data_IF_598983915995
#
_entry.id   IF_598983915995
#
_cell.length_a   1.000
_cell.length_b   1.000
_cell.length_c   1.000
_cell.angle_alpha   90.00
_cell.angle_beta   90.00
_cell.angle_gamma   90.00
#
_symmetry.space_group_name_H-M   'P 1'
#
loop_
_entity.id
_entity.type
_entity.pdbx_description
1 polymer ?
#
# COMPACT_ATOMS: atom_id res chain seq x y z
N UNK A 1 -38.65 12.27 26.95
CA UNK A 1 -38.08 13.77 27.14
C UNK A 1 -37.02 13.51 25.85
N UNK A 2 -37.59 14.49 25.24
CA UNK A 2 -36.47 14.48 23.45
C UNK A 2 -34.73 14.22 23.88
N UNK A 3 -34.09 15.01 25.14
CA UNK A 3 -32.82 14.49 24.68
C UNK A 3 -32.18 13.06 25.08
N UNK A 4 -33.32 12.39 25.97
CA UNK A 4 -33.05 11.15 26.24
C UNK A 4 -33.05 10.33 25.30
N UNK A 5 -34.42 10.41 24.05
CA UNK A 5 -34.48 9.48 22.89
C UNK A 5 -33.42 10.14 22.03
N UNK A 6 -32.95 11.10 21.31
CA UNK A 6 -31.59 11.54 20.44
C UNK A 6 -30.51 10.71 21.41
N UNK A 7 -30.16 11.18 22.74
CA UNK A 7 -28.88 10.53 23.56
C UNK A 7 -29.24 8.22 22.94
N UNK A 8 -30.27 8.28 23.03
CA UNK A 8 -30.36 7.15 23.36
C UNK A 8 -30.28 6.66 21.38
N UNK A 9 -30.58 6.80 20.66
CA UNK A 9 -30.58 7.30 18.82
C UNK A 9 -29.43 6.99 18.90
N UNK A 10 -28.12 8.35 19.22
CA UNK A 10 -26.87 8.60 18.76
C UNK A 10 -26.50 7.34 19.38
N UNK A 11 -26.89 6.65 21.04
CA UNK A 11 -26.02 5.12 21.09
C UNK A 11 -26.32 4.03 20.26
N UNK A 12 -27.46 3.92 19.80
CA UNK A 12 -27.87 2.61 19.01
C UNK A 12 -27.40 2.98 17.63
N UNK A 13 -26.81 3.90 17.00
CA UNK A 13 -26.96 5.05 15.76
C UNK A 13 -25.89 3.91 15.10
N UNK A 14 -26.13 3.51 13.73
CA UNK A 14 -25.10 3.49 12.77
C UNK A 14 -23.12 4.16 13.18
N UNK A 15 -23.67 5.00 13.74
CA UNK A 15 -22.15 5.71 14.17
C UNK A 15 -21.29 5.21 15.12
N UNK A 16 -22.59 4.45 15.73
CA UNK A 16 -21.52 3.40 16.39
C UNK A 16 -21.26 2.16 16.22
N UNK A 17 -21.39 1.52 15.31
CA UNK A 17 -21.14 0.57 14.94
C UNK A 17 -19.84 1.16 13.40
N UNK A 18 -19.94 2.38 12.83
CA UNK A 18 -18.81 2.46 12.35
C UNK A 18 -17.44 2.62 12.96
N UNK A 19 -17.52 2.93 14.38
CA UNK A 19 -16.38 3.11 14.72
C UNK A 19 -16.02 1.76 15.14
N UNK A 20 -16.33 0.71 15.18
CA UNK A 20 -15.78 -1.12 15.15
C UNK A 20 -15.19 -1.42 13.41
N UNK A 21 -15.75 -0.38 12.15
CA UNK A 21 -15.28 -0.85 11.01
C UNK A 21 -13.59 -0.22 11.13
N UNK A 22 -12.85 -1.74 10.32
CA UNK A 22 -11.40 -1.21 10.33
C UNK A 22 -11.23 -0.26 9.05
N UNK A 23 -10.56 0.81 9.18
CA UNK A 23 -10.22 1.82 7.96
C UNK A 23 -9.98 0.96 6.87
N UNK A 24 -8.95 0.05 6.68
CA UNK A 24 -8.70 -0.58 5.65
C UNK A 24 -9.55 -1.23 4.98
N UNK A 25 -11.16 -1.37 5.16
CA UNK A 25 -12.13 -1.89 4.76
C UNK A 25 -12.99 -0.69 4.16
N UNK A 26 -12.62 0.33 4.50
CA UNK A 26 -13.61 1.42 3.73
C UNK A 26 -12.74 2.28 2.70
N UNK A 27 -11.33 2.10 2.54
CA UNK A 27 -10.46 2.40 1.37
C UNK A 27 -10.49 1.74 0.38
N UNK A 28 -10.71 2.44 -1.03
CA UNK A 28 -10.69 1.67 -2.47
C UNK A 28 -9.30 1.45 -2.54
N UNK A 29 -9.12 0.21 -2.84
CA UNK A 29 -7.84 0.15 -3.46
C UNK A 29 -7.02 1.11 -4.16
N UNK A 30 -7.51 1.82 -5.34
CA UNK A 30 -6.92 2.95 -6.17
C UNK A 30 -6.44 4.14 -4.70
N UNK A 31 -7.61 4.26 -3.72
CA UNK A 31 -6.51 5.03 -2.20
C UNK A 31 -5.45 4.71 -2.02
N UNK A 32 -5.38 3.49 -1.46
CA UNK A 32 -4.60 2.76 -0.90
C UNK A 32 -3.46 3.04 -1.48
N UNK A 33 -3.28 2.41 -3.04
CA UNK A 33 -1.97 2.38 -4.05
C UNK A 33 -1.73 3.64 -3.94
N UNK A 34 -2.44 4.77 -4.49
CA UNK A 34 -2.05 6.32 -4.59
C UNK A 34 -1.02 7.10 -3.19
N UNK A 35 -1.99 6.23 -2.24
CA UNK A 35 -1.76 6.65 -0.46
C UNK A 35 0.02 6.29 -0.65
N UNK A 36 0.71 4.84 -0.37
CA UNK A 36 1.46 3.86 -0.78
C UNK A 36 2.65 4.93 -2.03
N UNK A 37 2.28 5.47 -2.86
CA UNK A 37 3.33 5.94 -3.54
C UNK A 37 3.30 7.29 -2.90
N UNK A 38 2.65 8.24 -2.46
CA UNK A 38 2.59 9.32 -1.89
C UNK A 38 3.59 9.59 -0.61
N UNK A 39 3.11 8.07 0.17
CA UNK A 39 4.01 7.94 1.37
C UNK A 39 5.61 7.35 1.21
N UNK A 40 5.68 6.78 -0.05
CA UNK A 40 7.03 6.09 -0.10
C UNK A 40 7.17 5.07 0.12
N UNK A 41 6.20 4.00 0.82
CA UNK A 41 6.47 3.10 1.19
C UNK A 41 7.10 1.70 1.53
N UNK A 42 7.93 0.93 2.13
CA UNK A 42 8.82 0.08 1.84
C UNK A 42 7.61 -1.48 1.09
N UNK A 43 7.81 -1.56 -0.07
CA UNK A 43 7.01 -3.03 -0.87
C UNK A 43 7.60 -3.78 -0.72
N UNK A 44 7.63 -4.94 0.08
CA UNK A 44 8.29 -6.48 -0.04
C UNK A 44 8.55 -7.09 -1.13
N UNK A 45 9.75 -7.22 -1.31
CA UNK A 45 10.22 -8.62 -2.14
C UNK A 45 8.85 -9.61 -2.50
N UNK A 46 8.33 -9.85 -1.40
CA UNK A 46 7.20 -11.20 -1.35
C UNK A 46 6.03 -10.90 -1.99
N UNK A 47 5.91 -9.42 -1.68
CA UNK A 47 4.79 -9.28 -2.71
C UNK A 47 4.48 -9.38 -3.76
N UNK A 48 6.16 -8.69 -4.63
CA UNK A 48 6.06 -8.68 -6.22
C UNK A 48 6.45 -9.87 -6.75
N UNK A 49 6.92 -11.36 -6.18
CA UNK A 49 6.97 -12.51 -6.53
C UNK A 49 5.17 -12.99 -6.32
N UNK A 50 4.70 -12.45 -5.47
CA UNK A 50 3.59 -13.54 -4.91
C UNK A 50 2.55 -13.12 -5.98
N UNK A 51 2.38 -11.33 -6.52
CA UNK A 51 1.14 -10.81 -7.55
C UNK A 51 2.51 -11.19 -8.77
N UNK A 52 3.67 -11.70 -9.25
CA UNK A 52 3.98 -11.84 -10.07
C UNK A 52 4.05 -10.20 -11.19
N UNK A 53 4.63 -9.35 -10.06
CA UNK A 53 4.81 -7.68 -10.94
C UNK A 53 5.88 -8.00 -11.36
N UNK A 54 6.23 -7.04 -11.92
CA UNK A 54 7.58 -6.81 -12.86
C UNK A 54 8.30 -5.40 -12.80
N UNK A 55 10.08 -5.75 -12.75
CA UNK A 55 10.51 -4.88 -12.46
C UNK A 55 11.43 -4.45 -13.58
N UNK A 56 12.15 -2.93 -13.63
CA UNK A 56 12.70 -2.62 -14.34
C UNK A 56 14.10 -3.43 -14.46
N UNK A 57 15.24 -3.31 -14.92
CA UNK A 57 16.47 -4.33 -14.95
C UNK A 57 17.13 -3.76 -13.90
N UNK A 58 17.06 -2.15 -13.40
CA UNK A 58 18.14 -1.29 -12.47
C UNK A 58 17.42 -2.23 -11.04
N UNK A 59 15.99 -2.02 -11.03
CA UNK A 59 15.44 -2.24 -9.90
C UNK A 59 15.38 -3.56 -9.85
N UNK A 60 15.46 -4.38 -10.61
CA UNK A 60 15.71 -6.11 -10.20
C UNK A 60 17.39 -6.56 -9.66
N UNK A 61 18.41 -5.65 -10.44
CA UNK A 61 19.54 -5.35 -9.71
C UNK A 61 19.80 -4.95 -8.65
N UNK A 62 19.31 -3.81 -8.08
CA UNK A 62 19.30 -3.04 -6.53
C UNK A 62 18.51 -3.98 -6.03
N UNK A 63 17.01 -4.80 -5.86
CA UNK A 63 16.77 -5.54 -4.64
C UNK A 63 17.37 -6.56 -4.58
N UNK A 64 17.96 -7.23 -5.83
CA UNK A 64 18.90 -8.52 -5.79
C UNK A 64 20.09 -8.36 -4.81
N UNK A 65 20.44 -7.05 -4.73
CA UNK A 65 21.71 -6.69 -3.70
C UNK A 65 21.70 -6.82 -2.55
N UNK A 66 20.15 -5.95 -2.36
CA UNK A 66 19.75 -5.78 -0.95
C UNK A 66 19.46 -7.03 -0.42
N UNK A 67 18.38 -8.06 -1.17
CA UNK A 67 18.53 -9.62 -0.94
C UNK A 67 19.63 -10.14 0.12
N UNK A 68 20.38 -9.65 -1.14
CA UNK A 68 21.61 -10.95 0.09
C UNK A 68 21.93 -10.09 0.75
N UNK A 69 22.31 -8.83 1.33
CA UNK A 69 22.85 -8.35 2.44
C UNK A 69 21.52 -8.79 3.59
N UNK A 70 19.91 -9.05 3.51
CA UNK A 70 19.01 -9.28 4.14
C UNK A 70 19.72 -11.04 4.56
N UNK A 71 19.55 -11.87 3.72
CA UNK A 71 20.11 -12.96 3.83
C UNK A 71 21.56 -13.15 5.01
N UNK A 72 22.13 -12.45 4.97
CA UNK A 72 22.89 -12.60 5.86
C UNK A 72 22.74 -12.10 7.09
N UNK A 73 21.69 -11.30 7.69
CA UNK A 73 21.19 -10.95 8.52
C UNK A 73 20.40 -11.93 9.34
N UNK A 74 19.59 -13.02 8.22
CA UNK A 74 18.86 -14.39 8.69
C UNK A 74 19.26 -15.43 8.48
N UNK A 75 21.00 -15.66 8.28
CA UNK A 75 22.04 -16.44 8.49
C UNK A 75 21.83 -17.81 9.79
N UNK A 76 22.01 -16.83 10.82
CA UNK A 76 21.55 -18.30 12.52
C UNK A 76 20.14 -18.25 12.64
N UNK A 77 19.79 -17.73 11.68
CA UNK A 77 17.65 -18.27 12.43
C UNK A 77 17.87 -19.65 12.07
N UNK A 78 16.40 -20.25 13.01
CA UNK A 78 15.64 -21.48 13.11
C UNK A 78 15.02 -21.52 11.94
N UNK A 79 14.89 -20.75 11.11
CA UNK A 79 13.91 -21.04 9.78
C UNK A 79 14.92 -21.74 8.54
N UNK A 80 14.14 -22.65 7.97
CA UNK A 80 14.80 -23.36 6.89
C UNK A 80 14.08 -23.19 5.14
N UNK A 81 14.29 -23.79 4.41
CA UNK A 81 13.45 -23.86 3.00
C UNK A 81 12.40 -23.10 2.74
N UNK A 82 11.18 -23.11 2.69
CA UNK A 82 10.49 -21.74 2.07
C UNK A 82 10.08 -20.64 3.23
N UNK A 83 9.99 -21.24 4.29
CA UNK A 83 10.07 -19.96 5.60
C UNK A 83 11.03 -19.13 5.50
N UNK A 84 12.12 -19.47 5.97
CA UNK A 84 13.59 -18.59 5.59
C UNK A 84 13.57 -17.63 4.50
N UNK A 85 13.14 -18.77 3.19
CA UNK A 85 13.08 -17.98 1.66
C UNK A 85 12.09 -16.64 1.66
N UNK A 86 10.59 -16.95 2.41
CA UNK A 86 9.83 -16.01 3.00
C UNK A 86 10.10 -14.99 3.73
N UNK A 87 10.65 -15.31 4.90
CA UNK A 87 11.41 -14.77 5.79
C UNK A 87 12.13 -13.37 5.26
N UNK A 88 12.99 -13.56 4.25
CA UNK A 88 13.63 -13.17 3.69
C UNK A 88 13.22 -12.05 2.47
N UNK A 89 12.13 -11.95 1.99
CA UNK A 89 11.68 -11.91 0.93
C UNK A 89 10.53 -10.57 1.36
N UNK A 90 10.17 -10.88 2.59
CA UNK A 90 9.67 -9.98 3.91
C UNK A 90 10.04 -8.93 4.07
N UNK A 91 11.56 -8.90 4.47
CA UNK A 91 12.70 -8.18 4.30
C UNK A 91 13.11 -7.47 3.68
N UNK A 92 13.02 -7.67 2.66
CA UNK A 92 13.62 -7.35 1.22
C UNK A 92 12.75 -6.08 0.74
N UNK A 93 13.07 -4.92 0.26
CA UNK A 93 12.05 -3.90 0.34
C UNK A 93 12.57 -3.10 -0.88
N UNK A 94 11.77 -2.30 -1.88
CA UNK A 94 11.53 -1.56 -2.65
C UNK A 94 10.91 -0.15 -2.11
N UNK A 95 11.34 0.82 -2.49
CA UNK A 95 10.24 2.06 -2.60
C UNK A 95 9.23 2.02 -3.34
N UNK A 96 7.84 1.69 -2.58
CA UNK A 96 6.72 2.05 -3.67
C UNK A 96 6.68 2.95 -5.13
N UNK A 97 7.30 3.97 -4.50
CA UNK A 97 7.13 5.04 -5.71
C UNK A 97 8.11 5.19 -6.71
N UNK A 98 8.92 4.49 -6.42
CA UNK A 98 10.15 4.07 -7.03
C UNK A 98 9.59 2.94 -8.31
N UNK A 99 9.28 2.25 -7.26
CA UNK A 99 8.74 0.60 -7.99
C UNK A 99 7.78 1.23 -9.31
N UNK A 100 6.86 1.90 -9.05
CA UNK A 100 5.28 2.30 -10.00
C UNK A 100 6.03 3.30 -10.77
N UNK A 101 6.73 4.64 -9.95
CA UNK A 101 6.89 5.85 -11.04
C UNK A 101 8.26 5.70 -11.73
N UNK A 102 9.27 5.00 -11.48
CA UNK A 102 10.08 4.54 -12.32
C UNK A 102 10.38 3.05 -13.45
N UNK A 103 9.07 2.92 -13.18
CA UNK A 103 8.52 1.58 -14.14
C UNK A 103 7.86 1.79 -14.78
N UNK A 104 7.38 3.00 -15.56
CA UNK A 104 6.18 3.08 -16.40
C UNK A 104 5.61 2.28 -17.24
N UNK A 105 6.91 1.38 -18.01
CA UNK A 105 6.40 0.57 -18.60
C UNK A 105 5.31 -0.60 -18.50
N UNK A 106 5.98 -1.04 -17.13
CA UNK A 106 4.94 -2.55 -16.48
C UNK A 106 3.70 -1.14 -15.49
N UNK A 107 3.79 0.02 -15.17
CA UNK A 107 2.97 0.52 -14.36
C UNK A 107 1.61 0.00 -14.24
N UNK A 108 1.33 0.01 -15.79
CA UNK A 108 0.04 -0.57 -15.58
C UNK A 108 -1.17 -1.87 -15.73
N UNK A 109 0.44 -2.94 -15.85
CA UNK A 109 0.18 -4.32 -15.61
C UNK A 109 0.00 -4.38 -13.72
N UNK A 110 1.36 -3.74 -13.27
CA UNK A 110 2.11 -3.81 -11.91
C UNK A 110 0.48 -3.22 -10.79
N UNK A 111 0.12 -1.88 -11.10
CA UNK A 111 -1.03 -1.61 -10.46
C UNK A 111 -2.56 -2.41 -10.77
N UNK A 112 -2.76 -2.95 -12.07
CA UNK A 112 -3.91 -3.81 -12.35
C UNK A 112 -3.84 -4.94 -11.72
N UNK A 113 -2.59 -5.80 -10.89
CA UNK A 113 -2.37 -6.97 -10.37
C UNK A 113 -2.38 -6.34 -8.70
N UNK A 114 -1.65 -5.14 -8.51
CA UNK A 114 -1.99 -4.42 -6.93
C UNK A 114 -3.54 -4.74 -6.82
N UNK A 115 -3.83 -3.45 -7.45
CA UNK A 115 -5.57 -3.54 -7.06
C UNK A 115 -6.44 -4.73 -7.06
N UNK A 116 -6.62 -5.51 -7.44
CA UNK A 116 -7.10 -7.15 -7.65
C UNK A 116 -6.38 -7.74 -6.66
N UNK A 117 -5.26 -7.27 -5.98
CA UNK A 117 -4.87 -7.92 -4.74
C UNK A 117 -5.57 -7.31 -3.51
N UNK A 118 -5.78 -6.22 -3.12
CA UNK A 118 -7.03 -5.47 -2.81
C UNK A 118 -7.48 -5.15 -2.26
N UNK A 119 -9.15 -5.64 -3.20
CA UNK A 119 -10.11 -6.29 -3.22
C UNK A 119 -10.71 -6.77 -2.28
N UNK A 120 -11.53 -6.21 -1.63
CA UNK A 120 -12.46 -6.95 -0.13
C UNK A 120 -13.57 -7.36 -1.16
N UNK A 121 -14.43 -7.24 -1.87
CA UNK A 121 -15.77 -7.87 -2.23
C UNK A 121 -15.04 -8.26 -3.57
N UNK A 122 -15.60 -9.45 -3.53
CA UNK A 122 -15.26 -10.75 -4.40
C UNK A 122 -16.29 -11.05 -5.12
N UNK A 123 -17.41 -10.66 -6.31
CA UNK A 123 -19.23 -11.51 -6.49
C UNK A 123 -20.07 -10.85 -5.46
N UNK A 124 -19.49 -9.70 -5.10
CA UNK A 124 -20.92 -9.21 -3.84
C UNK A 124 -21.01 -9.85 -2.26
N UNK A 125 -19.33 -10.63 -2.05
CA UNK A 125 -19.56 -11.57 -1.07
C UNK A 125 -18.12 -10.85 -0.45
N UNK A 126 -17.75 -10.80 0.74
CA UNK A 126 -16.82 -9.83 2.07
C UNK A 126 -15.51 -11.08 1.75
N UNK A 127 -14.63 -10.28 0.91
CA UNK A 127 -13.07 -11.55 1.25
C UNK A 127 -12.37 -11.25 2.33
N UNK A 128 -12.59 -11.90 3.23
CA UNK A 128 -11.92 -11.35 5.21
C UNK A 128 -10.51 -11.90 5.16
N UNK A 129 -10.20 -12.33 4.73
CA UNK A 129 -8.54 -12.52 4.82
C UNK A 129 -7.74 -11.88 3.75
N UNK A 130 -7.88 -10.50 3.48
CA UNK A 130 -7.08 -9.90 2.20
C UNK A 130 -5.92 -9.58 3.29
N UNK A 131 -4.91 -10.35 3.54
CA UNK A 131 -3.86 -9.95 4.17
C UNK A 131 -2.85 -9.07 3.91
N UNK A 132 -3.12 -8.64 2.51
CA UNK A 132 -2.07 -7.74 1.34
C UNK A 132 -3.15 -6.09 1.47
N UNK A 133 -4.11 -6.08 1.93
CA UNK A 133 -4.54 -4.83 2.01
C UNK A 133 -4.50 -4.13 3.66
N UNK A 134 -4.13 -5.21 4.64
CA UNK A 134 -4.03 -5.29 5.68
C UNK A 134 -2.38 -4.85 5.61
N UNK A 135 -1.25 -5.74 5.11
CA UNK A 135 -0.38 -5.42 4.93
C UNK A 135 0.29 -3.79 4.68
N UNK A 136 -0.22 -3.48 3.41
CA UNK A 136 -0.11 -2.34 2.89
C UNK A 136 -0.69 -0.93 3.58
N UNK A 137 -2.20 -1.73 4.36
CA UNK A 137 -2.17 0.06 5.18
C UNK A 137 -1.58 -0.18 6.00
N UNK A 138 -1.08 -1.08 7.11
CA UNK A 138 0.17 -0.59 8.24
C UNK A 138 1.33 0.13 7.22
N UNK A 139 1.92 -0.18 6.23
CA UNK A 139 3.00 0.41 6.18
C UNK A 139 2.54 1.87 5.24
N UNK A 140 1.50 2.36 5.37
CA UNK A 140 0.69 3.45 4.60
C UNK A 140 1.02 4.45 6.20
N UNK A 141 0.23 3.98 7.41
CA UNK A 141 0.21 4.41 8.46
C UNK A 141 1.08 4.57 9.30
N UNK A 142 1.26 2.90 9.69
CA UNK A 142 2.76 2.55 10.94
C UNK A 142 3.85 3.79 10.88
N UNK A 143 3.93 4.35 11.57
CA UNK A 143 5.14 5.23 11.64
C UNK A 143 6.42 4.08 11.59
N UNK A 144 7.51 4.88 10.69
CA UNK A 144 8.72 3.60 10.48
C UNK A 144 9.21 2.97 9.16
N UNK A 145 7.37 2.74 9.02
CA UNK A 145 7.32 1.90 7.28
C UNK A 145 7.54 2.31 5.63
N UNK A 146 7.80 3.69 6.22
CA UNK A 146 8.11 4.55 4.86
C UNK A 146 9.58 4.12 4.28
N UNK A 147 10.05 4.40 3.48
CA UNK A 147 11.62 4.51 2.71
C UNK A 147 12.22 5.25 3.69
N UNK A 148 13.39 4.75 3.76
CA UNK A 148 14.44 5.10 4.86
C UNK A 148 14.73 6.92 2.88
N UNK A 149 15.09 5.83 1.76
CA UNK A 149 15.99 6.70 0.60
C UNK A 149 14.35 6.89 0.37
N UNK A 150 14.09 8.55 -0.30
CA UNK A 150 13.04 8.85 -1.02
C UNK A 150 13.42 9.23 -2.16
N UNK A 151 12.46 8.89 -3.34
CA UNK A 151 13.01 9.21 -4.58
C UNK A 151 12.03 11.00 -4.77
N UNK A 152 12.93 11.22 -5.90
CA UNK A 152 12.50 12.55 -6.27
C UNK A 152 11.45 12.75 -7.52
N UNK A 153 9.83 12.61 -6.51
CA UNK A 153 9.00 12.96 -8.11
C UNK A 153 8.49 14.44 -8.58
N UNK A 154 9.95 14.23 -10.12
CA UNK A 154 10.45 15.49 -10.76
C UNK A 154 9.12 15.33 -11.60
N UNK A 155 8.63 14.32 -12.07
CA UNK A 155 8.48 14.42 -13.62
C UNK A 155 7.15 13.99 -13.78
N UNK A 156 6.49 14.20 -12.32
CA UNK A 156 5.02 13.87 -12.49
C UNK A 156 3.88 13.77 -13.40
N UNK A 157 4.26 15.12 -14.64
CA UNK A 157 3.66 15.02 -16.00
C UNK A 157 3.97 14.20 -16.87
N UNK A 158 4.95 13.51 -16.88
CA UNK A 158 5.23 12.32 -17.97
C UNK A 158 4.91 11.07 -17.02
N UNK A 159 4.02 11.06 -16.39
CA UNK A 159 3.41 9.95 -16.06
C UNK A 159 2.29 9.71 -17.09
N UNK A 160 2.33 8.30 -17.63
CA UNK A 160 0.56 8.22 -18.60
C UNK A 160 -0.53 8.52 -18.28
N UNK A 161 -1.51 8.99 -18.65
CA UNK A 161 -3.01 9.18 -17.78
C UNK A 161 -3.74 7.93 -18.15
N UNK A 162 -3.46 7.08 -17.34
CA UNK A 162 -4.49 6.00 -17.24
C UNK A 162 -5.02 6.36 -15.96
N UNK A 163 -5.78 5.68 -15.78
CA UNK A 163 -7.16 5.95 -14.45
C UNK A 163 -6.44 6.05 -13.42
N UNK A 164 -5.89 4.73 -13.13
CA UNK A 164 -4.95 4.65 -11.25
C UNK A 164 -3.71 5.60 -11.88
N UNK A 165 -3.57 5.89 -12.57
CA UNK A 165 -1.77 6.71 -12.43
C UNK A 165 -2.48 8.03 -12.84
N UNK A 166 -3.52 8.29 -13.29
CA UNK A 166 -3.94 9.81 -13.29
C UNK A 166 -4.21 10.12 -11.64
N UNK A 167 -4.93 9.22 -11.12
CA UNK A 167 -5.68 8.98 -9.54
C UNK A 167 -4.43 9.71 -8.24
N UNK A 168 -2.91 8.47 -9.05
CA UNK A 168 -1.61 8.67 -7.93
C UNK A 168 -1.25 9.71 -8.27
N UNK A 169 -1.10 10.56 -9.42
CA UNK A 169 -0.73 11.68 -9.46
C UNK A 169 -1.04 12.85 -8.93
N UNK A 170 -2.77 12.48 -9.15
CA UNK A 170 -3.09 14.05 -8.60
C UNK A 170 -2.97 13.92 -6.91
N UNK A 171 -2.90 12.83 -6.37
CA UNK A 171 -2.88 12.29 -5.03
C UNK A 171 -1.07 13.10 -4.57
N UNK A 172 -0.51 13.17 -5.52
CA UNK A 172 0.98 13.41 -4.96
C UNK A 172 1.09 15.19 -5.26
N UNK A 173 0.60 15.38 -6.61
CA UNK A 173 0.25 16.95 -6.26
C UNK A 173 -0.18 17.76 -5.48
N UNK A 174 -1.60 17.15 -5.09
CA UNK A 174 -2.27 17.48 -3.39
C UNK A 174 -1.06 17.46 -2.25
N UNK A 175 -0.75 16.64 -2.49
CA UNK A 175 -0.19 16.32 -1.33
C UNK A 175 1.48 17.46 -1.28
N UNK A 176 1.90 17.45 -2.24
CA UNK A 176 2.84 18.56 -2.73
C UNK A 176 2.47 19.85 -2.38
N UNK A 177 0.90 20.14 -2.76
CA UNK A 177 0.43 21.65 -2.02
C UNK A 177 0.29 21.68 -0.76
N UNK A 178 0.79 20.30 0.05
CA UNK A 178 0.20 20.75 1.40
C UNK A 178 -1.52 20.36 2.27
N UNK A 179 -1.70 19.78 0.73
CA UNK A 179 -3.23 19.63 0.70
C UNK A 179 -3.14 18.08 1.96
N UNK A 180 -4.43 18.14 2.63
CA UNK A 180 -4.31 16.44 3.76
C UNK A 180 -5.66 15.70 3.38
N UNK A 181 -6.19 16.40 2.05
CA UNK A 181 -7.75 15.95 2.28
C UNK A 181 -8.09 14.89 2.35
N UNK A 182 -7.21 14.16 1.87
CA UNK A 182 -7.46 12.40 1.82
C UNK A 182 -6.97 12.00 3.11
N UNK A 183 -5.89 12.36 3.48
CA UNK A 183 -5.62 11.95 4.87
C UNK A 183 -6.63 12.05 5.83
N UNK A 184 -7.23 13.64 5.78
CA UNK A 184 -8.40 14.18 6.39
C UNK A 184 -9.53 13.28 6.65
N UNK A 185 -9.78 12.60 5.29
CA UNK A 185 -10.95 11.93 5.00
C UNK A 185 -11.06 10.60 5.60
N UNK A 186 -9.66 9.76 5.81
CA UNK A 186 -9.25 8.86 6.86
C UNK A 186 -9.61 8.53 8.17
N UNK A 187 -9.66 10.11 8.70
CA UNK A 187 -9.19 10.38 9.97
C UNK A 187 -10.66 10.58 10.37
N UNK A 188 -11.69 10.91 9.65
CA UNK A 188 -13.45 10.62 10.00
C UNK A 188 -14.17 9.39 9.59
#
# INVERSE_FOLDING_TARGET
>A
DKTIIESYILKKSKFRTDLHTHMNANLTPDVLIALGIVRQIKYPLYYIKKLKLKMSKIQEEKILKQRKKVEEQFKDCNLTGKYLTRKIDDNTFINFADFILNNLENAEYNISKIRNSLVILKDGQAVFTNLEKVYIYRYIFAKGKVSEEKIQIKDINKIPEKDIVKYAKRMIEDHKKGSQYEFNSLRQ
#
